data_IF_382961292488
#
_entry.id   IF_382961292488
#
_cell.length_a   1.000
_cell.length_b   1.000
_cell.length_c   1.000
_cell.angle_alpha   90.00
_cell.angle_beta   90.00
_cell.angle_gamma   90.00
#
_symmetry.space_group_name_H-M   'P 1'
#
loop_
_entity.id
_entity.type
_entity.pdbx_description
1 polymer ?
#
# COMPACT_ATOMS: atom_id res chain seq x y z
N UNK A 1 0.51 4.74 -13.72
CA UNK A 1 0.51 4.54 -12.11
C UNK A 1 -1.11 4.00 -11.38
N UNK A 2 -0.74 3.21 -11.42
CA UNK A 2 -2.32 3.00 -10.62
C UNK A 2 -2.02 3.32 -8.54
N UNK A 3 -2.08 4.27 -8.54
CA UNK A 3 -2.29 4.09 -6.53
C UNK A 3 -3.76 4.01 -6.48
N UNK A 4 -3.48 2.66 -5.91
CA UNK A 4 -5.09 2.53 -5.21
C UNK A 4 -4.79 3.44 -3.44
N UNK A 5 -5.25 4.27 -3.43
CA UNK A 5 -5.31 4.97 -2.60
C UNK A 5 -6.75 4.60 -1.75
N UNK A 6 -6.80 3.70 -0.72
CA UNK A 6 -8.41 4.01 -0.41
C UNK A 6 -8.93 5.32 0.41
N UNK A 7 -7.72 6.10 0.49
CA UNK A 7 -8.22 7.53 1.37
C UNK A 7 -7.36 8.74 0.49
N UNK A 8 -7.87 10.06 0.50
CA UNK A 8 -7.70 10.71 -0.15
C UNK A 8 -6.73 11.56 0.38
N UNK A 9 -5.54 11.14 -0.10
CA UNK A 9 -3.79 12.27 -0.18
C UNK A 9 -3.09 11.83 1.37
N UNK A 10 -3.43 10.66 2.07
CA UNK A 10 -2.56 9.97 3.02
C UNK A 10 -2.53 8.87 2.58
N UNK A 11 -1.46 7.98 3.79
CA UNK A 11 -0.92 6.70 3.21
C UNK A 11 -2.11 6.06 4.48
N UNK A 12 -2.53 5.15 4.19
CA UNK A 12 -3.62 4.17 4.71
C UNK A 12 -3.31 4.41 6.08
N UNK A 13 -1.91 3.90 6.61
CA UNK A 13 -1.87 3.38 8.19
C UNK A 13 -1.82 5.04 9.07
N UNK A 14 -1.82 5.99 8.15
CA UNK A 14 -1.61 7.13 9.09
C UNK A 14 -3.29 7.69 9.84
N UNK A 15 -3.92 7.43 9.06
CA UNK A 15 -5.59 6.88 9.48
C UNK A 15 -6.21 6.33 10.65
N UNK A 16 -5.26 5.16 10.80
CA UNK A 16 -5.30 4.21 11.95
C UNK A 16 -5.52 4.70 13.50
N UNK A 17 -6.53 4.39 14.03
CA UNK A 17 -6.85 5.22 15.07
C UNK A 17 -6.27 4.98 15.77
N UNK A 18 -5.33 3.26 16.34
CA UNK A 18 -4.61 2.72 17.01
C UNK A 18 -3.30 2.83 17.17
N UNK A 19 -3.06 3.97 15.79
CA UNK A 19 -1.24 4.10 15.77
C UNK A 19 -1.45 5.83 16.09
N UNK A 20 -0.29 6.16 16.20
CA UNK A 20 0.32 7.92 16.45
C UNK A 20 1.68 7.59 15.40
N UNK A 21 1.41 8.83 14.44
CA UNK A 21 2.26 9.06 13.15
C UNK A 21 3.02 10.43 13.93
N UNK A 22 4.49 10.33 14.02
CA UNK A 22 5.25 11.51 13.85
C UNK A 22 6.44 11.61 13.04
N UNK A 23 6.13 13.14 12.24
CA UNK A 23 7.46 12.88 11.49
C UNK A 23 8.59 13.06 12.22
N UNK A 24 9.54 12.92 11.50
CA UNK A 24 11.14 14.12 12.07
C UNK A 24 11.43 14.01 10.58
N UNK A 25 12.30 15.26 10.42
CA UNK A 25 12.68 15.30 9.21
C UNK A 25 14.50 15.08 9.77
N UNK A 26 15.28 14.62 8.61
CA UNK A 26 16.76 13.93 8.57
C UNK A 26 17.39 15.44 9.57
N UNK A 27 17.31 16.72 9.48
CA UNK A 27 18.07 17.68 10.29
C UNK A 27 17.41 17.16 11.71
N UNK A 28 16.48 17.11 12.07
CA UNK A 28 16.09 16.88 13.37
C UNK A 28 16.70 15.95 14.09
N UNK A 29 16.93 14.68 13.52
CA UNK A 29 17.02 13.44 13.59
C UNK A 29 18.44 13.88 13.89
N UNK A 30 19.62 14.07 13.68
CA UNK A 30 21.14 14.77 13.56
C UNK A 30 20.69 15.61 14.69
N UNK A 31 20.14 16.49 15.02
CA UNK A 31 19.83 17.55 15.74
C UNK A 31 19.79 17.01 17.20
N UNK A 32 18.64 16.10 17.42
CA UNK A 32 18.37 14.94 18.75
C UNK A 32 19.49 14.26 19.15
N UNK A 33 19.69 13.31 18.26
CA UNK A 33 20.14 12.27 18.37
C UNK A 33 21.91 11.82 18.04
N UNK A 34 22.29 12.91 17.02
CA UNK A 34 23.38 12.97 16.45
C UNK A 34 23.64 11.95 14.97
N UNK A 35 23.02 10.58 15.12
CA UNK A 35 22.89 9.64 13.79
C UNK A 35 21.52 9.11 13.91
N UNK A 36 21.18 8.51 12.35
CA UNK A 36 19.77 7.92 12.79
C UNK A 36 20.05 6.62 13.51
N UNK A 37 21.13 5.64 13.90
CA UNK A 37 21.13 4.32 14.52
C UNK A 37 20.99 4.94 15.95
N UNK A 38 21.55 5.60 16.19
CA UNK A 38 21.28 6.42 17.73
C UNK A 38 19.45 6.77 18.03
N UNK A 39 18.94 7.37 16.43
CA UNK A 39 17.51 7.66 16.70
C UNK A 39 16.39 6.51 16.64
N UNK A 40 16.95 5.36 15.84
CA UNK A 40 15.81 4.29 15.92
C UNK A 40 15.81 3.93 16.83
N UNK A 41 17.21 3.31 17.79
CA UNK A 41 17.93 2.79 19.11
C UNK A 41 16.97 3.17 20.36
N UNK A 42 17.04 5.03 19.97
CA UNK A 42 16.25 5.58 21.25
C UNK A 42 14.58 5.45 20.66
N UNK A 43 14.06 5.51 19.21
CA UNK A 43 12.92 5.43 19.37
C UNK A 43 12.05 3.71 19.60
N UNK A 44 12.83 2.28 19.27
CA UNK A 44 12.58 1.25 19.59
C UNK A 44 12.19 1.01 21.40
N UNK A 45 13.17 2.21 21.79
CA UNK A 45 13.43 1.65 23.00
C UNK A 45 12.20 2.55 23.97
N UNK A 46 11.77 3.43 23.36
CA UNK A 46 10.37 3.94 23.77
C UNK A 46 9.19 3.67 23.32
N UNK A 47 9.27 2.33 22.62
CA UNK A 47 7.92 1.60 22.42
C UNK A 47 7.53 2.30 20.93
N UNK A 48 8.46 2.59 20.11
CA UNK A 48 7.88 3.15 18.85
C UNK A 48 8.83 2.28 17.87
N UNK A 49 8.74 2.23 16.30
CA UNK A 49 9.18 1.66 15.09
C UNK A 49 9.40 3.06 14.22
N UNK A 50 10.29 2.70 13.24
CA UNK A 50 10.91 3.50 12.62
C UNK A 50 10.39 2.83 11.01
N UNK A 51 9.76 3.83 10.31
CA UNK A 51 9.13 3.96 9.10
C UNK A 51 9.76 4.95 8.09
N UNK A 52 10.71 4.80 6.96
CA UNK A 52 11.24 5.33 6.06
C UNK A 52 11.99 5.22 4.55
N UNK A 53 12.22 6.27 3.92
CA UNK A 53 12.99 5.76 2.53
C UNK A 53 14.39 5.25 2.92
N UNK A 54 14.76 4.13 2.61
CA UNK A 54 16.21 3.90 2.60
C UNK A 54 16.42 3.40 1.25
N UNK A 55 17.84 3.88 0.73
CA UNK A 55 18.73 3.05 -0.57
C UNK A 55 18.57 1.38 -0.40
N UNK A 56 18.17 0.82 -0.82
CA UNK A 56 17.47 -0.65 -0.88
C UNK A 56 19.24 -1.59 -1.41
N UNK A 57 19.59 -0.89 -2.36
CA UNK A 57 21.09 -1.54 -3.01
C UNK A 57 21.99 -1.12 -1.96
N UNK A 58 21.69 -0.46 -0.88
CA UNK A 58 22.78 -0.56 -0.25
C UNK A 58 22.37 -1.80 0.91
N UNK A 59 21.58 -2.16 0.88
CA UNK A 59 20.49 -2.63 2.16
C UNK A 59 21.21 -3.90 1.79
N UNK A 60 20.79 -4.67 0.25
CA UNK A 60 20.73 -5.77 0.74
C UNK A 60 22.21 -6.46 0.06
N UNK A 61 23.70 -6.15 0.75
CA UNK A 61 24.76 -6.28 1.04
C UNK A 61 25.75 -6.80 -0.76
N UNK A 62 24.55 -5.94 -2.05
CA UNK A 62 25.35 -5.65 -3.11
C UNK A 62 26.32 -4.10 -3.44
N UNK A 63 26.76 -4.64 -2.21
CA UNK A 63 28.40 -3.69 -2.18
C UNK A 63 28.63 -3.31 -3.56
N UNK A 64 28.49 -3.88 -4.47
CA UNK A 64 29.18 -3.64 -5.69
C UNK A 64 28.37 -2.96 -6.77
N UNK A 65 26.56 -2.76 -6.22
CA UNK A 65 26.29 -2.41 -6.99
C UNK A 65 26.10 -0.45 -7.22
N UNK A 66 26.49 -0.56 -8.81
CA UNK A 66 26.19 0.92 -8.92
C UNK A 66 24.87 1.60 -9.24
N UNK A 67 24.16 1.11 -8.66
CA UNK A 67 22.61 1.84 -8.98
C UNK A 67 21.65 2.48 -6.95
N UNK A 68 21.28 3.02 -7.33
CA UNK A 68 20.44 3.44 -6.09
C UNK A 68 19.27 2.73 -6.26
N UNK A 69 18.62 2.42 -5.12
CA UNK A 69 17.20 1.81 -5.06
C UNK A 69 16.51 2.45 -3.70
N UNK A 70 15.74 3.69 -4.16
CA UNK A 70 14.71 4.24 -2.89
C UNK A 70 13.76 3.32 -2.44
N UNK A 71 14.13 2.43 -1.50
CA UNK A 71 12.45 1.82 -1.03
C UNK A 71 11.95 2.03 0.52
N UNK A 72 10.53 1.68 0.63
CA UNK A 72 10.61 1.82 2.14
C UNK A 72 10.89 0.62 2.79
N UNK A 73 11.64 1.23 4.17
CA UNK A 73 11.99 0.19 5.15
C UNK A 73 11.61 0.20 6.43
N UNK A 74 10.46 -0.54 7.11
CA UNK A 74 9.63 -0.89 8.55
C UNK A 74 11.17 -1.34 9.43
N UNK A 75 11.51 -0.83 10.42
CA UNK A 75 12.42 -0.76 11.72
C UNK A 75 11.66 -1.27 12.47
N UNK A 76 11.60 -2.48 13.20
CA UNK A 76 10.76 -2.28 14.16
C UNK A 76 11.71 -2.98 15.87
N UNK A 77 12.97 -3.52 15.60
CA UNK A 77 13.87 -4.24 16.49
C UNK A 77 15.28 -3.96 16.67
N UNK A 78 16.19 -4.27 17.31
CA UNK A 78 17.96 -4.46 17.11
C UNK A 78 18.22 -5.55 18.17
N UNK A 79 19.53 -5.59 18.00
CA UNK A 79 20.37 -6.19 18.70
C UNK A 79 21.43 -5.71 18.52
N UNK A 80 22.29 -5.63 19.58
CA UNK A 80 23.99 -4.76 19.70
C UNK A 80 24.84 -5.52 19.92
N UNK A 81 24.52 -6.85 20.07
CA UNK A 81 25.47 -7.93 20.23
C UNK A 81 25.89 -8.19 18.62
N UNK A 82 24.44 -8.70 18.18
CA UNK A 82 25.10 -8.84 16.47
C UNK A 82 25.15 -7.65 15.91
N UNK A 83 24.93 -6.17 16.01
CA UNK A 83 24.78 -4.90 15.30
C UNK A 83 24.24 -5.03 14.14
N UNK A 84 22.78 -5.48 14.63
CA UNK A 84 22.04 -5.85 13.01
C UNK A 84 20.44 -4.65 14.02
N UNK A 85 19.73 -4.60 12.68
CA UNK A 85 18.61 -4.10 13.06
C UNK A 85 17.43 -5.04 12.36
N UNK A 86 16.06 -5.36 13.03
CA UNK A 86 15.10 -6.37 12.61
C UNK A 86 13.93 -5.60 11.57
N UNK A 87 13.86 -5.68 10.44
CA UNK A 87 13.32 -4.93 9.24
C UNK A 87 12.17 -5.99 8.92
N UNK A 88 11.10 -5.43 8.16
CA UNK A 88 10.16 -6.00 7.40
C UNK A 88 9.94 -5.28 6.28
N UNK A 89 10.31 -6.13 4.89
CA UNK A 89 10.00 -5.52 3.65
C UNK A 89 10.05 -6.18 2.44
N UNK A 90 9.68 -6.02 1.45
CA UNK A 90 9.91 -6.76 0.20
C UNK A 90 11.03 -7.28 -0.36
N UNK A 91 12.36 -6.64 0.30
CA UNK A 91 13.67 -6.51 -0.11
C UNK A 91 14.23 -7.80 -0.41
N UNK A 92 14.21 -8.96 0.50
CA UNK A 92 15.06 -10.16 0.57
C UNK A 92 13.82 -11.25 -0.48
N UNK A 93 12.95 -10.90 -1.27
CA UNK A 93 12.16 -11.84 -1.92
C UNK A 93 10.94 -11.19 -2.87
N UNK A 94 10.18 -12.26 -3.39
CA UNK A 94 8.88 -11.66 -4.08
C UNK A 94 7.72 -11.39 -3.27
N UNK A 95 7.60 -11.59 -1.89
CA UNK A 95 6.80 -11.47 -0.66
C UNK A 95 7.63 -10.53 -0.01
N UNK A 96 6.72 -9.79 0.83
CA UNK A 96 7.16 -9.18 2.36
C UNK A 96 7.29 -10.37 3.61
N UNK A 97 8.46 -9.79 4.24
CA UNK A 97 9.60 -10.97 4.71
C UNK A 97 9.89 -10.20 5.93
N UNK A 98 10.38 -10.43 7.21
CA UNK A 98 11.11 -10.14 8.37
C UNK A 98 12.66 -10.57 8.04
N UNK A 99 13.83 -9.82 8.12
CA UNK A 99 14.84 -10.27 7.95
C UNK A 99 15.54 -9.41 9.24
N UNK A 100 17.10 -9.33 8.91
CA UNK A 100 17.81 -8.62 10.21
C UNK A 100 18.98 -7.95 9.00
N UNK A 101 19.18 -6.57 8.77
CA UNK A 101 20.13 -5.86 8.32
C UNK A 101 21.18 -5.10 9.36
N UNK A 102 22.85 -5.41 8.84
CA UNK A 102 23.12 -4.47 9.62
C UNK A 102 23.25 -2.77 9.96
N UNK A 103 23.63 -2.61 10.89
CA UNK A 103 23.92 -0.87 11.16
C UNK A 103 24.13 -0.25 10.46
N UNK A 104 25.65 -0.96 9.75
CA UNK A 104 26.45 -0.04 8.88
C UNK A 104 25.72 -0.07 7.24
N UNK A 105 24.89 -0.68 6.94
CA UNK A 105 23.94 -0.70 5.68
C UNK A 105 22.86 -0.02 5.97
N UNK A 106 22.03 -0.08 7.11
CA UNK A 106 21.09 0.63 7.50
C UNK A 106 21.66 2.33 7.58
N UNK A 107 22.43 2.55 7.95
CA UNK A 107 23.35 3.89 7.69
C UNK A 107 23.39 4.62 6.24
N UNK A 108 24.41 3.52 5.51
CA UNK A 108 24.24 3.77 4.48
C UNK A 108 23.57 4.20 3.40
N UNK A 109 22.50 3.16 3.70
CA UNK A 109 21.28 3.23 2.73
C UNK A 109 20.29 4.35 3.37
N UNK A 110 20.26 4.78 4.33
CA UNK A 110 19.94 6.28 5.13
C UNK A 110 20.11 7.52 4.54
N UNK A 111 21.73 7.51 4.72
CA UNK A 111 23.13 8.59 4.10
C UNK A 111 22.94 8.84 2.91
N UNK A 112 22.57 8.22 2.15
CA UNK A 112 22.83 7.59 0.38
C UNK A 112 21.26 8.63 -0.12
N UNK A 113 20.45 8.80 0.28
CA UNK A 113 19.14 9.00 -0.16
C UNK A 113 18.74 10.47 0.11
N UNK A 114 18.60 11.32 -1.05
CA UNK A 114 18.20 12.30 -1.32
C UNK A 114 17.16 12.99 -0.96
N UNK A 115 16.61 14.28 -0.73
CA UNK A 115 15.22 14.76 -0.38
C UNK A 115 14.32 14.39 -1.77
N UNK A 116 14.81 14.53 -3.12
CA UNK A 116 14.20 13.94 -4.36
C UNK A 116 13.86 12.72 -4.66
N UNK A 117 14.60 11.83 -3.67
CA UNK A 117 14.43 10.19 -3.94
C UNK A 117 13.39 9.91 -2.69
N UNK A 118 13.73 10.58 -1.86
CA UNK A 118 12.60 10.08 -0.84
C UNK A 118 11.09 10.36 -1.39
N UNK A 119 10.20 9.58 -1.76
CA UNK A 119 9.13 9.50 -2.39
C UNK A 119 8.17 9.86 -1.89
N UNK A 120 8.38 9.26 -0.19
CA UNK A 120 7.29 9.69 0.91
C UNK A 120 6.86 10.74 1.11
N UNK A 121 7.98 11.39 1.38
CA UNK A 121 8.24 13.18 1.64
C UNK A 121 8.07 14.38 0.78
N UNK A 122 8.91 14.17 -0.34
CA UNK A 122 9.04 14.85 -1.29
C UNK A 122 8.09 16.01 -1.55
N UNK A 123 6.89 15.48 -1.63
CA UNK A 123 5.70 16.32 -2.65
C UNK A 123 5.42 17.30 -1.15
N UNK A 124 5.03 16.77 0.17
CA UNK A 124 4.84 17.36 1.52
C UNK A 124 5.73 18.22 2.15
N UNK A 125 7.16 17.93 2.30
CA UNK A 125 8.01 18.88 2.88
C UNK A 125 9.14 19.45 2.34
N UNK A 126 8.47 19.71 0.55
CA UNK A 126 9.60 20.95 0.04
C UNK A 126 10.90 20.57 0.29
N UNK A 127 11.38 19.27 -0.68
CA UNK A 127 13.00 19.09 -0.38
C UNK A 127 13.46 18.57 0.74
N UNK A 128 12.97 18.24 1.59
CA UNK A 128 13.15 17.89 3.17
C UNK A 128 13.14 16.56 3.11
N UNK A 129 14.21 15.64 3.51
CA UNK A 129 13.87 14.24 3.86
C UNK A 129 13.23 13.82 5.09
N UNK A 130 12.57 12.87 5.40
CA UNK A 130 12.09 12.56 6.81
C UNK A 130 12.14 10.83 7.17
N UNK A 131 11.72 10.73 8.52
CA UNK A 131 11.42 9.89 8.95
C UNK A 131 10.21 9.38 9.57
N UNK A 132 9.52 8.49 9.60
CA UNK A 132 8.05 8.27 10.62
C UNK A 132 8.81 7.86 11.63
N UNK A 133 8.05 8.14 13.18
CA UNK A 133 8.12 7.25 14.23
C UNK A 133 5.95 6.69 13.93
N UNK A 134 6.44 5.47 14.23
CA UNK A 134 5.06 4.52 14.37
C UNK A 134 4.87 4.48 15.77
N UNK A 135 4.01 4.90 16.80
CA UNK A 135 3.52 4.08 18.22
C UNK A 135 2.12 3.74 18.17
N UNK A 136 2.10 2.84 18.81
CA UNK A 136 0.63 2.22 19.44
C UNK A 136 0.29 3.73 20.43
N UNK A 137 -0.96 4.28 19.63
CA UNK A 137 -2.13 4.59 20.73
C UNK A 137 -2.50 3.89 21.60
N UNK A 138 -2.18 4.55 23.09
CA UNK A 138 -2.65 4.64 24.47
C UNK A 138 -3.30 5.08 24.73
N UNK A 139 -3.96 6.24 23.88
CA UNK A 139 -5.65 6.28 24.62
C UNK A 139 -6.66 5.76 24.81
N UNK A 140 -7.26 5.67 25.62
CA UNK A 140 -8.64 5.02 25.87
C UNK A 140 -9.63 5.30 24.64
N UNK A 141 -9.55 5.04 23.42
CA UNK A 141 -10.27 5.32 22.99
C UNK A 141 -11.11 4.46 22.13
N UNK A 142 -12.13 4.89 22.63
CA UNK A 142 -13.39 3.67 22.16
C UNK A 142 -13.75 4.21 20.40
N UNK A 143 -13.50 2.98 20.24
CA UNK A 143 -14.18 2.80 18.68
C UNK A 143 -15.11 2.07 18.17
N UNK A 144 -16.07 2.63 17.57
CA UNK A 144 -17.43 1.32 17.00
C UNK A 144 -17.06 1.24 15.54
N UNK A 145 -17.79 -0.13 14.87
CA UNK A 145 -17.80 0.22 13.99
C UNK A 145 -18.94 0.69 13.43
N UNK A 146 -18.53 1.97 12.49
CA UNK A 146 -19.39 2.90 11.79
C UNK A 146 -19.94 2.26 10.17
N UNK A 147 -21.22 1.57 10.72
CA UNK A 147 -21.81 0.93 9.32
C UNK A 147 -22.35 1.86 8.17
N UNK A 148 -23.07 2.39 8.81
CA UNK A 148 -23.40 3.82 7.93
C UNK A 148 -22.39 4.58 7.26
N UNK A 149 -21.42 4.79 7.63
CA UNK A 149 -20.05 4.88 6.65
C UNK A 149 -19.42 4.11 5.74
N UNK A 150 -19.63 2.93 6.21
CA UNK A 150 -19.20 1.71 5.71
C UNK A 150 -20.24 1.71 4.24
N UNK A 151 -21.59 1.82 4.57
CA UNK A 151 -22.43 1.82 3.03
C UNK A 151 -22.27 3.16 2.50
N UNK A 152 -21.89 4.37 3.16
CA UNK A 152 -21.85 5.44 2.18
C UNK A 152 -20.96 5.15 1.27
N UNK A 153 -19.69 4.06 1.66
CA UNK A 153 -18.44 4.17 1.37
C UNK A 153 -18.43 3.17 0.00
N UNK A 154 -19.39 2.20 0.21
CA UNK A 154 -19.57 1.11 -0.88
C UNK A 154 -20.51 2.34 -2.22
N UNK A 155 -21.46 2.60 -1.70
CA UNK A 155 -22.08 3.80 -2.39
C UNK A 155 -21.55 4.69 -3.26
N UNK A 156 -20.23 5.50 -2.83
CA UNK A 156 -19.49 6.18 -3.18
C UNK A 156 -18.48 5.46 -4.60
N UNK A 157 -18.13 4.59 -4.13
CA UNK A 157 -17.42 3.63 -5.18
C UNK A 157 -18.48 2.54 -6.25
N UNK A 158 -19.56 2.38 -5.99
CA UNK A 158 -20.72 2.31 -6.81
C UNK A 158 -20.98 3.42 -7.92
N UNK A 159 -20.75 4.06 -7.58
CA UNK A 159 -21.38 5.88 -8.06
C UNK A 159 -20.07 6.57 -8.51
N UNK A 160 -18.57 5.61 -8.62
CA UNK A 160 -17.72 6.22 -9.18
C UNK A 160 -17.63 7.64 -8.00
N UNK A 161 -18.06 7.85 -7.62
CA UNK A 161 -17.68 9.84 -6.74
C UNK A 161 -15.98 9.63 -6.25
N UNK A 162 -15.63 10.77 -6.68
CA UNK A 162 -14.32 11.26 -5.76
C UNK A 162 -14.37 11.60 -4.35
N UNK A 163 -14.24 10.36 -3.31
CA UNK A 163 -14.01 11.10 -2.02
C UNK A 163 -13.33 11.79 -1.20
N UNK A 164 -12.53 12.37 -2.06
CA UNK A 164 -11.61 13.60 -2.00
C UNK A 164 -12.67 14.72 -1.73
N UNK A 165 -13.95 14.82 -2.21
CA UNK A 165 -14.64 15.74 -2.15
C UNK A 165 -15.39 15.80 -0.62
N UNK A 166 -14.79 14.67 0.56
CA UNK A 166 -15.77 15.41 1.79
C UNK A 166 -14.67 15.89 2.22
N UNK A 167 -13.44 16.23 1.95
CA UNK A 167 -12.62 17.37 2.32
C UNK A 167 -12.61 18.76 1.52
N UNK A 168 -13.98 19.53 1.43
CA UNK A 168 -13.59 20.75 0.64
C UNK A 168 -12.68 21.79 0.53
N UNK A 169 -11.52 21.43 1.53
CA UNK A 169 -10.31 22.28 1.48
C UNK A 169 -9.31 21.88 1.02
N UNK A 170 -9.62 20.40 0.63
CA UNK A 170 -8.28 19.58 -0.18
C UNK A 170 -8.10 19.96 -1.64
N UNK A 171 -7.12 20.25 -2.07
CA UNK A 171 -6.65 20.65 -3.62
C UNK A 171 -6.59 19.60 -4.62
N UNK A 172 -7.42 19.07 -5.18
CA UNK A 172 -7.37 17.69 -5.92
C UNK A 172 -5.74 18.04 -6.58
N UNK A 173 -4.55 17.13 -6.14
CA UNK A 173 -3.31 16.75 -6.42
C UNK A 173 -2.88 15.91 -8.07
N UNK A 174 -3.90 15.60 -8.56
CA UNK A 174 -4.31 14.68 -9.31
C UNK A 174 -5.31 14.67 -10.67
N UNK A 175 -5.11 15.31 -10.94
CA UNK A 175 -6.08 15.95 -11.83
C UNK A 175 -6.54 14.91 -12.99
N UNK A 176 -5.86 13.34 -13.49
CA UNK A 176 -6.81 12.44 -13.97
C UNK A 176 -7.04 11.01 -13.61
N UNK A 177 -7.66 11.56 -12.10
CA UNK A 177 -7.58 9.87 -11.12
C UNK A 177 -9.18 9.33 -11.70
N UNK A 178 -9.03 8.23 -11.53
CA UNK A 178 -10.38 7.67 -11.45
C UNK A 178 -10.80 6.56 -10.34
N UNK A 179 -12.15 6.92 -10.11
CA UNK A 179 -12.74 5.92 -8.79
C UNK A 179 -13.86 4.71 -8.70
N UNK A 180 -13.55 4.52 -7.66
CA UNK A 180 -14.88 3.08 -7.83
C UNK A 180 -14.70 2.19 -8.83
N UNK A 181 -15.74 1.71 -9.39
CA UNK A 181 -16.15 1.23 -10.40
C UNK A 181 -15.64 0.87 -11.77
N UNK A 182 -15.17 2.49 -11.94
CA UNK A 182 -14.81 2.69 -13.26
C UNK A 182 -13.09 2.67 -13.39
N UNK A 183 -12.59 2.46 -11.92
CA UNK A 183 -10.91 1.65 -12.29
C UNK A 183 -11.16 0.36 -12.83
N UNK A 184 -11.87 -0.48 -13.29
CA UNK A 184 -11.84 -1.70 -14.12
C UNK A 184 -11.77 -1.21 -15.31
N UNK A 185 -12.52 0.08 -15.71
CA UNK A 185 -12.48 0.22 -17.48
C UNK A 185 -11.00 1.07 -17.15
N UNK A 186 -10.47 1.32 -16.86
CA UNK A 186 -9.60 2.45 -16.84
C UNK A 186 -7.81 0.90 -16.97
N UNK A 187 -8.06 0.06 -16.26
CA UNK A 187 -7.24 -0.86 -15.82
C UNK A 187 -7.35 -1.80 -17.31
N UNK A 188 -8.64 -2.36 -17.88
CA UNK A 188 -8.73 -2.55 -19.14
C UNK A 188 -7.98 -1.67 -20.51
N UNK A 189 -8.65 -0.77 -20.21
CA UNK A 189 -7.84 0.34 -21.38
C UNK A 189 -6.08 0.42 -21.38
N UNK A 190 -5.66 0.28 -19.67
CA UNK A 190 -4.33 -0.10 -19.81
C UNK A 190 -3.66 -1.17 -20.16
N UNK A 191 -4.13 -2.53 -20.03
CA UNK A 191 -3.85 -3.78 -20.41
C UNK A 191 -4.05 -3.64 -22.03
N UNK A 192 -5.11 -3.16 -22.55
CA UNK A 192 -5.10 -3.30 -23.88
C UNK A 192 -4.35 -2.63 -24.49
N UNK A 193 -3.78 -1.39 -23.86
CA UNK A 193 -2.20 -0.52 -24.47
C UNK A 193 -0.97 -1.24 -24.54
N UNK A 194 -1.24 -1.82 -23.17
CA UNK A 194 0.25 -2.88 -23.29
C UNK A 194 0.53 -4.14 -24.30
N UNK A 195 -0.69 -4.83 -24.35
CA UNK A 195 -0.97 -5.71 -25.28
C UNK A 195 -0.98 -5.70 -26.84
N UNK A 196 -0.98 -4.03 -27.37
CA UNK A 196 -0.99 -3.47 -28.61
C UNK A 196 0.89 -3.04 -28.60
N UNK A 197 1.57 -2.50 -27.90
CA UNK A 197 3.14 -2.25 -27.56
C UNK A 197 4.20 -3.61 -28.36
N UNK A 198 4.79 -2.95 -29.32
CA UNK A 198 5.79 -3.96 -29.79
C UNK A 198 6.57 -4.34 -28.74
N UNK A 199 6.90 -3.83 -27.68
CA UNK A 199 7.43 -4.31 -26.41
C UNK A 199 6.82 -3.92 -25.39
N UNK A 200 6.14 -5.11 -25.45
CA UNK A 200 4.94 -4.79 -23.77
C UNK A 200 6.14 -5.38 -22.32
N UNK A 201 5.75 -3.63 -21.35
CA UNK A 201 6.58 -3.90 -20.38
C UNK A 201 5.19 -3.55 -19.48
N UNK A 202 4.49 -5.01 -18.98
CA UNK A 202 3.33 -5.37 -18.18
C UNK A 202 3.47 -4.79 -16.41
N UNK A 203 2.48 -3.63 -16.69
CA UNK A 203 2.72 -3.30 -14.51
C UNK A 203 1.62 -4.19 -14.52
N UNK A 204 1.63 -4.88 -13.46
CA UNK A 204 0.76 -6.34 -13.24
C UNK A 204 0.72 -5.91 -11.56
N UNK A 205 0.84 -4.39 -11.19
CA UNK A 205 0.40 -3.88 -9.97
C UNK A 205 -1.16 -3.53 -9.87
N UNK A 206 -1.39 -2.99 -10.76
CA UNK A 206 -2.94 -2.39 -11.28
C UNK A 206 -4.15 -4.02 -10.43
N UNK A 207 -3.27 -5.10 -11.05
CA UNK A 207 -4.49 -6.45 -10.83
C UNK A 207 -4.07 -7.09 -9.63
N UNK A 208 -2.48 -6.75 -8.84
CA UNK A 208 -2.72 -6.95 -7.68
C UNK A 208 -3.46 -6.34 -6.42
N UNK A 209 -3.29 -5.12 -7.15
CA UNK A 209 -4.16 -4.36 -5.82
C UNK A 209 -6.02 -4.91 -5.96
N UNK A 210 -6.33 -4.87 -7.46
CA UNK A 210 -7.81 -4.97 -7.67
C UNK A 210 -7.80 -6.51 -6.36
N UNK A 211 -6.84 -7.51 -6.77
CA UNK A 211 -7.51 -9.05 -5.97
C UNK A 211 -7.49 -8.80 -4.28
N UNK A 212 -6.29 -7.57 -4.44
CA UNK A 212 -6.06 -7.66 -2.43
C UNK A 212 -7.32 -6.89 -2.32
N UNK A 213 -7.73 -5.84 -2.91
CA UNK A 213 -9.41 -5.49 -2.60
C UNK A 213 -10.13 -6.38 -2.33
N UNK A 214 -10.47 -7.42 -3.18
CA UNK A 214 -11.33 -8.24 -3.46
C UNK A 214 -11.42 -9.25 -1.76
N UNK A 215 -10.18 -9.72 -1.97
CA UNK A 215 -10.04 -9.92 -0.50
C UNK A 215 -10.39 -9.64 0.76
N UNK A 216 -9.75 -8.78 0.74
CA UNK A 216 -10.15 -7.41 2.03
C UNK A 216 -11.59 -7.48 2.35
N UNK A 217 -12.47 -7.17 0.92
CA UNK A 217 -14.06 -7.10 1.13
C UNK A 217 -14.76 -8.50 1.89
N UNK A 218 -14.03 -9.76 0.81
CA UNK A 218 -14.30 -10.67 1.54
C UNK A 218 -14.10 -10.88 3.18
N UNK A 219 -12.93 -10.74 3.36
CA UNK A 219 -12.88 -10.86 5.05
C UNK A 219 -13.94 -9.65 5.94
N UNK A 220 -13.45 -8.61 5.39
CA UNK A 220 -14.87 -7.68 5.93
C UNK A 220 -16.55 -8.03 5.97
N UNK A 221 -17.05 -8.34 4.79
CA UNK A 221 -18.07 -9.05 4.84
C UNK A 221 -18.36 -10.13 6.00
N UNK A 222 -17.18 -11.43 5.83
CA UNK A 222 -17.28 -12.56 7.04
C UNK A 222 -17.44 -11.30 8.32
N UNK A 223 -16.64 -10.58 8.62
CA UNK A 223 -15.92 -10.08 10.36
C UNK A 223 -17.58 -9.62 10.41
N UNK A 224 -18.62 -8.69 9.43
CA UNK A 224 -19.87 -7.84 9.91
C UNK A 224 -21.12 -8.75 10.24
N UNK A 225 -20.79 -10.44 9.36
CA UNK A 225 -21.79 -10.92 9.52
C UNK A 225 -21.85 -12.00 11.06
N UNK A 226 -20.41 -12.02 11.16
CA UNK A 226 -19.71 -13.04 12.63
C UNK A 226 -20.53 -12.08 13.39
N UNK A 227 -20.03 -11.09 13.52
CA UNK A 227 -20.66 -9.89 14.64
C UNK A 227 -21.99 -9.67 14.79
N UNK A 228 -23.22 -10.09 13.90
CA UNK A 228 -24.20 -9.67 13.77
C UNK A 228 -24.68 -7.92 13.10
N UNK A 229 -23.40 -7.26 12.39
CA UNK A 229 -23.42 -5.91 11.84
C UNK A 229 -24.48 -6.14 10.53
N UNK A 230 -24.54 -6.90 9.54
CA UNK A 230 -25.64 -7.06 8.38
C UNK A 230 -25.91 -8.66 8.55
N UNK A 231 -27.35 -8.92 8.15
CA UNK A 231 -27.91 -9.90 7.45
C UNK A 231 -27.84 -9.59 6.47
N UNK A 232 -27.41 -10.56 5.14
CA UNK A 232 -27.98 -11.02 3.84
C UNK A 232 -29.00 -12.65 3.70
N UNK A 233 -30.13 -11.82 2.56
CA UNK A 233 -31.08 -12.57 2.11
C UNK A 233 -30.09 -13.18 1.18
N UNK A 234 -29.60 -13.97 1.06
CA UNK A 234 -28.42 -14.88 0.08
C UNK A 234 -27.28 -15.49 -0.16
N UNK A 235 -27.26 -15.71 -1.22
CA UNK A 235 -25.61 -16.56 -1.22
C UNK A 235 -24.57 -15.60 -1.77
N UNK A 236 -24.43 -14.64 -0.82
CA UNK A 236 -23.21 -12.92 -1.08
C UNK A 236 -21.87 -13.47 -1.21
N UNK A 237 -21.64 -14.16 -0.23
CA UNK A 237 -20.56 -14.60 -0.08
C UNK A 237 -19.64 -15.40 -0.82
N UNK A 238 -20.97 -16.40 -1.01
CA UNK A 238 -20.36 -17.50 -2.63
C UNK A 238 -20.40 -16.52 -4.12
N UNK A 239 -20.86 -15.62 -4.14
CA UNK A 239 -20.98 -14.88 -5.34
C UNK A 239 -20.01 -13.80 -5.09
N UNK A 240 -19.27 -13.40 -3.94
CA UNK A 240 -17.95 -12.48 -3.84
C UNK A 240 -16.63 -13.40 -3.83
N UNK A 241 -16.86 -14.20 -3.56
CA UNK A 241 -15.93 -15.18 -3.09
C UNK A 241 -15.46 -15.89 -5.30
N UNK A 242 -16.32 -15.74 -5.86
CA UNK A 242 -16.47 -16.08 -7.29
C UNK A 242 -15.45 -14.85 -8.11
N UNK A 243 -15.94 -14.06 -7.52
CA UNK A 243 -15.49 -12.17 -7.96
C UNK A 243 -14.24 -12.26 -7.77
N UNK A 244 -13.53 -12.58 -6.27
CA UNK A 244 -12.34 -13.05 -5.58
C UNK A 244 -11.44 -13.78 -6.64
N UNK A 245 -12.21 -14.77 -7.10
CA UNK A 245 -11.36 -15.95 -8.06
C UNK A 245 -11.28 -15.74 -9.14
N UNK A 246 -11.82 -15.03 -9.49
CA UNK A 246 -11.89 -14.54 -10.99
C UNK A 246 -10.93 -13.48 -11.31
N UNK A 247 -10.84 -12.54 -9.94
CA UNK A 247 -9.87 -11.61 -10.36
C UNK A 247 -8.78 -12.15 -9.91
N UNK A 248 -8.52 -13.21 -9.15
CA UNK A 248 -6.77 -14.31 -9.15
C UNK A 248 -6.67 -14.90 -10.36
N UNK A 249 -7.83 -15.15 -11.41
CA UNK A 249 -7.31 -16.28 -12.38
C UNK A 249 -6.92 -14.91 -13.12
N UNK A 250 -7.37 -13.94 -13.34
CA UNK A 250 -7.11 -12.61 -14.13
C UNK A 250 -5.47 -11.70 -13.79
N UNK A 251 -5.09 -12.18 -12.66
CA UNK A 251 -3.93 -11.49 -12.21
C UNK A 251 -3.23 -12.32 -12.58
N UNK A 252 -3.26 -13.63 -12.59
CA UNK A 252 -2.33 -14.86 -12.56
C UNK A 252 -1.90 -15.01 -14.25
N UNK A 253 -2.93 -15.03 -15.74
CA UNK A 253 -3.19 -14.23 -16.64
C UNK A 253 -2.14 -13.98 -16.94
N UNK A 254 -2.06 -12.40 -16.89
CA UNK A 254 -1.50 -11.33 -16.88
C UNK A 254 0.42 -11.64 -16.27
N UNK A 255 0.65 -12.16 -15.12
CA UNK A 255 1.54 -12.63 -14.87
C UNK A 255 1.87 -13.71 -16.08
N UNK A 256 1.21 -14.90 -16.42
CA UNK A 256 1.67 -15.47 -17.77
C UNK A 256 1.81 -15.12 -18.81
N UNK A 257 1.03 -13.78 -19.18
CA UNK A 257 1.40 -13.27 -20.44
C UNK A 257 2.45 -12.77 -20.12
N UNK A 258 3.18 -12.23 -18.89
CA UNK A 258 4.29 -11.20 -19.01
C UNK A 258 5.55 -12.03 -18.85
N UNK A 259 5.39 -13.48 -18.70
CA UNK A 259 6.44 -14.61 -18.58
C UNK A 259 6.78 -14.86 -20.54
N UNK A 260 5.47 -15.60 -20.81
CA UNK A 260 5.18 -15.93 -22.14
C UNK A 260 5.46 -15.38 -23.32
N UNK A 261 4.89 -13.98 -23.14
CA UNK A 261 4.45 -13.14 -24.63
C UNK A 261 2.75 -13.76 -24.78
N UNK A 262 2.09 -14.49 -24.51
CA UNK A 262 1.04 -15.16 -24.99
C UNK A 262 0.10 -14.42 -24.48
N UNK A 263 -0.76 -13.76 -25.03
CA UNK A 263 -1.99 -12.79 -24.82
C UNK A 263 -3.00 -13.89 -25.12
N UNK A 264 -3.82 -14.31 -23.59
CA UNK A 264 -5.13 -14.87 -23.16
C UNK A 264 -5.93 -14.35 -22.09
N UNK A 265 -5.24 -13.01 -21.45
CA UNK A 265 -5.95 -12.78 -20.15
C UNK A 265 -7.15 -11.64 -20.50
N UNK A 266 -7.51 -11.12 -21.43
CA UNK A 266 -8.19 -9.80 -22.00
C UNK A 266 -10.21 -10.33 -21.66
N UNK A 267 -10.37 -11.44 -22.45
CA UNK A 267 -12.02 -11.51 -21.59
C UNK A 267 -11.90 -12.40 -20.58
N UNK A 268 -11.57 -12.51 -19.59
CA UNK A 268 -11.39 -12.49 -18.06
C UNK A 268 -11.31 -11.37 -17.25
N UNK A 269 -10.15 -10.70 -17.49
CA UNK A 269 -9.66 -9.68 -17.36
C UNK A 269 -11.46 -8.99 -17.03
N UNK A 270 -11.97 -8.62 -18.27
CA UNK A 270 -13.59 -8.10 -18.64
C UNK A 270 -14.62 -8.46 -18.16
N UNK A 271 -14.75 -10.15 -18.29
CA UNK A 271 -15.38 -10.88 -17.10
C UNK A 271 -15.84 -9.96 -15.91
N UNK A 272 -14.28 -10.13 -15.14
CA UNK A 272 -14.14 -9.55 -13.86
C UNK A 272 -14.70 -8.55 -13.31
N UNK A 273 -14.82 -7.58 -14.74
CA UNK A 273 -15.44 -6.19 -14.64
C UNK A 273 -16.81 -6.67 -14.34
N UNK A 274 -17.66 -7.18 -15.07
CA UNK A 274 -19.05 -7.31 -15.32
C UNK A 274 -19.63 -7.85 -13.55
N UNK A 275 -19.28 -8.59 -13.61
CA UNK A 275 -19.22 -9.75 -12.20
C UNK A 275 -19.05 -8.94 -10.98
N UNK A 276 -17.83 -8.18 -10.83
CA UNK A 276 -17.32 -6.87 -9.76
C UNK A 276 -18.85 -6.13 -9.56
N UNK A 277 -19.25 -5.33 -11.10
CA UNK A 277 -19.79 -4.48 -10.38
C UNK A 277 -21.59 -5.06 -10.20
N UNK A 278 -21.72 -6.38 -10.71
CA UNK A 278 -23.59 -7.08 -10.61
C UNK A 278 -23.09 -7.34 -8.64
N UNK A 279 -22.19 -8.17 -8.36
CA UNK A 279 -21.96 -8.52 -6.95
C UNK A 279 -22.17 -7.30 -6.06
N UNK A 280 -21.12 -6.08 -6.41
CA UNK A 280 -21.11 -4.84 -5.21
C UNK A 280 -22.42 -4.05 -5.34
N UNK A 281 -23.42 -4.17 -6.36
CA UNK A 281 -24.62 -3.81 -6.47
C UNK A 281 -25.48 -4.28 -5.05
N UNK A 282 -25.36 -5.51 -4.84
CA UNK A 282 -25.89 -6.32 -3.84
C UNK A 282 -25.67 -5.85 -2.35
N UNK A 283 -24.13 -5.35 -2.37
CA UNK A 283 -24.07 -4.94 -1.04
C UNK A 283 -24.81 -3.60 -0.41
N UNK A 284 -25.46 -2.98 -1.33
CA UNK A 284 -26.15 -1.69 -0.82
C UNK A 284 -27.72 -1.92 0.01
#
# INVERSE_FOLDING_TARGET
MLLADMMPGSSSLKECPYLLFSLMTKEQVESYCGDILTFIKKTINLGGYVYGVFDEAKILCDSGADYKFPHELFIYGYDDEEQQFYVGDFTFGEHYSYSKVSYSDVRNGYDTITAQEDHIFKDDYKGRRGIYVIQKNLADTYYELDTQYIKDTIIEYLESKDTKNHFRMMRNRFKDTVFGVDVYDAVLKQIGKQLSAEDPDFDIRALHILYDHKVLMMERLKYMMDHGYIEFNGDILNDYMEVENTMLTARNLLIKTSITGKVDCMDTVSYTHLRAHETDQYLV
#
